data_IF_239435156815
#
_entry.id   IF_239435156815
#
_cell.length_a   1.000
_cell.length_b   1.000
_cell.length_c   1.000
_cell.angle_alpha   90.00
_cell.angle_beta   90.00
_cell.angle_gamma   90.00
#
_symmetry.space_group_name_H-M   'P 1'
#
loop_
_entity.id
_entity.type
_entity.pdbx_description
1 polymer ?
#
# COMPACT_ATOMS: atom_id res chain seq x y z
N UNK A 1 -66.90 -28.23 -39.55
CA UNK A 1 -67.02 -27.57 -38.66
C UNK A 1 -65.47 -28.47 -37.20
N UNK A 2 -64.06 -27.66 -37.64
CA UNK A 2 -63.32 -28.18 -36.51
C UNK A 2 -61.98 -26.90 -37.07
N UNK A 3 -61.99 -26.24 -36.05
CA UNK A 3 -60.90 -25.26 -35.75
C UNK A 3 -59.50 -24.74 -36.11
N UNK A 4 -59.04 -24.21 -36.59
CA UNK A 4 -57.01 -23.76 -36.83
C UNK A 4 -57.24 -23.43 -35.50
N UNK A 5 -55.50 -23.95 -35.14
CA UNK A 5 -54.71 -23.09 -34.49
C UNK A 5 -53.47 -23.79 -34.84
N UNK A 6 -52.49 -22.36 -35.26
CA UNK A 6 -51.07 -22.44 -35.36
C UNK A 6 -49.80 -22.93 -34.34
N UNK A 7 -49.12 -23.69 -34.84
CA UNK A 7 -47.82 -23.73 -33.84
C UNK A 7 -47.15 -22.47 -34.00
N UNK A 8 -46.56 -22.26 -32.75
CA UNK A 8 -45.94 -21.77 -31.89
C UNK A 8 -44.75 -22.78 -32.12
N UNK A 9 -43.73 -23.03 -32.35
CA UNK A 9 -42.12 -22.97 -32.12
C UNK A 9 -41.64 -22.12 -31.47
N UNK A 10 -41.32 -22.14 -30.46
CA UNK A 10 -40.78 -21.12 -29.28
C UNK A 10 -39.04 -21.98 -29.55
N UNK A 11 -38.52 -20.97 -30.63
CA UNK A 11 -37.12 -21.13 -30.46
C UNK A 11 -36.38 -20.62 -29.47
N UNK A 12 -35.92 -21.70 -28.23
CA UNK A 12 -34.83 -21.70 -27.32
C UNK A 12 -33.31 -21.40 -28.15
N UNK A 13 -33.34 -20.40 -28.15
CA UNK A 13 -31.82 -19.80 -28.48
C UNK A 13 -31.36 -19.96 -27.14
N UNK A 14 -30.21 -20.97 -27.16
CA UNK A 14 -29.54 -21.53 -26.27
C UNK A 14 -28.23 -20.08 -26.38
N UNK A 15 -28.43 -19.04 -26.03
CA UNK A 15 -27.62 -17.92 -25.58
C UNK A 15 -26.23 -18.78 -24.68
N UNK A 16 -25.19 -19.16 -25.12
CA UNK A 16 -24.42 -19.39 -24.58
C UNK A 16 -23.53 -18.22 -24.34
N UNK A 17 -23.73 -18.13 -23.12
CA UNK A 17 -22.67 -17.12 -22.15
C UNK A 17 -21.32 -17.56 -22.63
N UNK A 18 -20.55 -17.40 -23.31
CA UNK A 18 -19.08 -17.45 -23.21
C UNK A 18 -18.63 -16.32 -21.80
N UNK A 19 -17.94 -16.95 -20.44
CA UNK A 19 -17.75 -16.44 -19.93
C UNK A 19 -16.29 -16.36 -20.44
N UNK A 20 -15.90 -15.27 -20.89
CA UNK A 20 -14.66 -15.06 -21.10
C UNK A 20 -13.80 -15.24 -19.75
N UNK A 21 -12.72 -15.71 -19.51
CA UNK A 21 -11.80 -16.42 -18.54
C UNK A 21 -11.57 -14.79 -17.79
N UNK A 22 -11.77 -14.63 -16.52
CA UNK A 22 -11.07 -13.17 -16.05
C UNK A 22 -9.77 -13.91 -16.47
N UNK A 23 -9.10 -12.24 -16.01
CA UNK A 23 -7.97 -12.27 -15.84
C UNK A 23 -7.16 -12.92 -15.01
N UNK A 24 -5.83 -13.80 -15.54
CA UNK A 24 -5.10 -14.96 -14.63
C UNK A 24 -4.57 -14.26 -13.45
N UNK A 25 -4.26 -14.49 -12.23
CA UNK A 25 -3.99 -13.70 -11.31
C UNK A 25 -2.07 -13.22 -11.63
N UNK A 26 -1.96 -14.22 -12.67
CA UNK A 26 -0.40 -13.93 -13.29
C UNK A 26 -0.35 -12.73 -13.87
N UNK A 27 -1.80 -12.57 -15.03
CA UNK A 27 -1.40 -11.76 -15.94
C UNK A 27 -1.56 -9.93 -14.90
N UNK A 28 -2.63 -9.80 -13.77
CA UNK A 28 -2.83 -9.12 -13.05
C UNK A 28 -1.33 -8.66 -12.37
N UNK A 29 -0.65 -9.35 -12.33
CA UNK A 29 0.40 -9.35 -10.94
C UNK A 29 1.41 -8.66 -12.51
N UNK A 30 1.19 -9.06 -13.56
CA UNK A 30 2.05 -8.59 -14.67
C UNK A 30 2.03 -7.00 -14.79
N UNK A 31 0.79 -6.61 -15.25
CA UNK A 31 0.42 -5.46 -15.92
C UNK A 31 0.76 -4.43 -14.18
N UNK A 32 0.58 -4.75 -13.14
CA UNK A 32 0.70 -4.30 -11.54
C UNK A 32 1.72 -3.89 -11.69
N UNK A 33 2.76 -4.43 -11.94
CA UNK A 33 4.49 -4.43 -12.37
C UNK A 33 4.64 -3.44 -13.24
N UNK A 34 3.92 -3.34 -14.58
CA UNK A 34 4.63 -2.22 -15.69
C UNK A 34 4.00 -1.47 -15.25
N UNK A 35 2.57 -1.03 -14.49
CA UNK A 35 2.30 0.86 -14.40
C UNK A 35 3.38 1.03 -13.01
N UNK A 36 3.46 -0.01 -12.30
CA UNK A 36 4.54 0.83 -11.27
C UNK A 36 6.22 1.01 -11.57
N UNK A 37 6.84 0.41 -12.81
CA UNK A 37 8.03 0.53 -13.60
C UNK A 37 7.94 1.50 -14.50
N UNK A 38 6.85 1.71 -14.89
CA UNK A 38 6.40 2.92 -15.94
C UNK A 38 6.22 4.73 -15.27
N UNK A 39 5.71 4.47 -13.86
CA UNK A 39 5.39 5.10 -12.99
C UNK A 39 7.12 5.86 -12.15
N UNK A 40 7.73 4.41 -11.78
CA UNK A 40 9.31 4.82 -11.38
C UNK A 40 10.22 5.54 -12.19
N UNK A 41 10.02 5.17 -13.57
CA UNK A 41 11.01 5.26 -14.96
C UNK A 41 10.37 6.97 -15.13
N UNK A 42 9.22 6.93 -15.30
CA UNK A 42 8.63 8.57 -15.68
C UNK A 42 9.28 9.67 -14.37
N UNK A 43 9.26 9.03 -12.80
CA UNK A 43 9.74 9.95 -11.81
C UNK A 43 11.00 10.28 -11.83
N UNK A 44 11.82 9.19 -12.26
CA UNK A 44 13.03 9.55 -12.38
C UNK A 44 13.58 10.22 -13.58
N UNK A 45 13.31 10.18 -14.66
CA UNK A 45 13.64 10.65 -15.60
C UNK A 45 13.28 12.28 -15.76
N UNK A 46 12.24 12.59 -15.09
CA UNK A 46 11.66 14.06 -14.23
C UNK A 46 13.09 14.80 -13.68
N UNK A 47 13.11 13.68 -12.63
CA UNK A 47 14.53 14.67 -11.77
C UNK A 47 15.21 14.67 -11.92
N UNK A 48 16.03 13.37 -13.18
CA UNK A 48 17.19 13.94 -13.34
C UNK A 48 17.26 15.19 -14.57
N UNK A 49 16.06 15.77 -15.41
CA UNK A 49 15.48 16.50 -16.32
C UNK A 49 15.76 17.77 -15.54
N UNK A 50 14.87 17.66 -14.26
CA UNK A 50 14.82 19.29 -13.26
C UNK A 50 16.23 18.89 -12.40
N UNK A 51 16.57 18.79 -12.25
CA UNK A 51 17.85 18.61 -11.45
C UNK A 51 17.51 18.71 -10.09
N UNK A 52 16.44 18.25 -9.61
CA UNK A 52 15.32 18.43 -8.31
C UNK A 52 15.86 17.92 -7.23
N UNK A 53 16.59 16.70 -7.34
CA UNK A 53 17.53 15.84 -6.35
C UNK A 53 18.86 16.61 -5.60
N UNK A 54 19.23 17.35 -5.98
CA UNK A 54 20.53 18.26 -5.73
C UNK A 54 20.04 19.22 -5.53
N UNK A 55 19.12 19.63 -5.34
CA UNK A 55 18.09 20.79 -4.44
C UNK A 55 17.68 20.34 -3.30
N UNK A 56 16.85 19.48 -3.39
CA UNK A 56 16.39 18.69 -2.33
C UNK A 56 17.77 18.45 -1.17
N UNK A 57 18.98 17.58 -1.63
CA UNK A 57 20.23 18.07 -0.68
C UNK A 57 20.58 18.69 0.07
N UNK A 58 20.27 19.43 -0.84
CA UNK A 58 20.82 21.07 0.41
C UNK A 58 19.69 21.46 1.55
N UNK A 59 18.39 21.03 1.09
CA UNK A 59 17.28 21.26 2.24
C UNK A 59 17.12 20.15 3.31
N UNK A 60 17.68 19.15 2.76
CA UNK A 60 17.03 17.95 3.44
C UNK A 60 18.30 16.87 3.72
N UNK A 61 19.22 16.89 4.94
CA UNK A 61 20.15 16.36 4.96
C UNK A 61 19.86 14.83 4.93
N UNK A 62 19.03 14.54 5.42
CA UNK A 62 18.65 12.88 5.22
C UNK A 62 18.82 12.50 3.80
N UNK A 63 18.98 13.30 2.56
CA UNK A 63 18.90 13.15 1.22
C UNK A 63 20.60 12.86 0.65
N UNK A 64 21.43 13.14 1.94
CA UNK A 64 22.93 13.36 1.12
C UNK A 64 23.81 12.21 1.37
N UNK A 65 23.35 11.24 1.00
CA UNK A 65 23.99 10.18 1.25
C UNK A 65 23.77 9.54 0.07
N UNK A 66 22.80 10.18 -0.87
CA UNK A 66 22.53 9.44 -2.21
C UNK A 66 22.61 9.94 -3.71
N UNK A 67 22.98 9.68 -4.21
CA UNK A 67 23.57 10.65 -5.18
C UNK A 67 22.29 10.86 -6.52
N UNK A 68 21.21 10.17 -6.24
CA UNK A 68 19.73 10.04 -7.19
C UNK A 68 19.17 9.59 -6.69
N UNK A 69 17.82 9.45 -6.93
CA UNK A 69 16.26 8.55 -6.71
C UNK A 69 16.89 7.17 -7.13
N UNK A 70 16.97 6.99 -8.37
CA UNK A 70 17.49 5.45 -8.70
C UNK A 70 18.83 4.45 -8.21
N UNK A 71 19.60 5.47 -7.27
CA UNK A 71 20.38 5.09 -6.11
C UNK A 71 19.85 4.65 -5.07
N UNK A 72 19.11 5.52 -4.39
CA UNK A 72 17.87 5.25 -3.38
C UNK A 72 16.81 4.27 -3.35
N UNK A 73 16.11 3.95 -4.72
CA UNK A 73 15.82 2.68 -5.00
C UNK A 73 16.45 1.86 -4.52
N UNK A 74 17.58 1.64 -5.35
CA UNK A 74 18.03 0.10 -5.20
C UNK A 74 18.79 0.03 -3.90
N UNK A 75 19.06 1.36 -2.89
CA UNK A 75 18.94 0.84 -1.69
C UNK A 75 18.33 0.34 -0.89
N UNK A 76 17.13 0.78 -1.24
CA UNK A 76 15.94 0.57 -0.59
C UNK A 76 15.21 -1.43 -0.92
N UNK A 77 15.63 -1.51 -2.19
CA UNK A 77 15.54 -2.62 -2.45
C UNK A 77 16.21 -3.63 -1.31
N UNK A 78 17.91 -3.52 -1.36
CA UNK A 78 18.40 -3.85 -0.49
C UNK A 78 18.13 -4.07 0.68
N UNK A 79 17.78 -2.96 1.17
CA UNK A 79 17.17 -2.25 3.18
C UNK A 79 18.51 -1.99 3.71
N UNK A 80 18.88 -1.13 3.18
CA UNK A 80 20.20 -0.65 3.75
C UNK A 80 19.57 0.68 4.51
N UNK A 81 19.81 0.47 5.85
CA UNK A 81 19.45 1.45 7.17
C UNK A 81 19.10 2.90 6.36
N UNK A 82 20.32 3.49 5.76
CA UNK A 82 20.03 4.85 5.60
C UNK A 82 19.02 4.59 4.65
N UNK A 83 18.32 3.97 3.92
CA UNK A 83 17.19 4.37 2.80
C UNK A 83 15.94 5.06 4.49
N UNK A 84 15.82 4.11 5.33
CA UNK A 84 15.14 4.56 5.93
C UNK A 84 14.74 5.93 6.39
N UNK A 85 16.05 6.60 5.98
CA UNK A 85 15.64 8.01 6.80
C UNK A 85 15.35 9.01 5.28
N UNK A 86 16.22 8.31 3.97
CA UNK A 86 15.47 9.01 2.85
C UNK A 86 14.21 9.46 2.29
N UNK A 87 13.18 7.86 3.00
CA UNK A 87 12.02 8.37 2.84
C UNK A 87 11.60 9.27 3.60
N UNK A 88 11.75 9.39 4.75
CA UNK A 88 11.58 10.54 5.60
C UNK A 88 11.34 11.73 5.48
N UNK A 89 12.56 11.82 4.82
CA UNK A 89 13.19 13.01 4.47
C UNK A 89 12.12 13.91 2.86
N UNK A 90 11.98 12.79 2.45
CA UNK A 90 11.40 13.07 0.90
C UNK A 90 9.29 12.96 1.78
N UNK A 91 9.11 12.21 2.70
CA UNK A 91 7.96 12.14 3.03
C UNK A 91 8.01 13.93 3.58
N UNK A 92 8.76 14.76 4.31
CA UNK A 92 8.76 15.85 4.72
C UNK A 92 8.83 17.11 3.64
N UNK A 93 9.36 16.46 2.61
CA UNK A 93 9.79 17.53 1.41
C UNK A 93 8.33 17.56 0.50
N UNK A 94 7.72 16.45 0.40
CA UNK A 94 6.26 16.00 -0.11
C UNK A 94 5.08 16.48 0.74
N UNK A 95 5.36 16.64 2.11
CA UNK A 95 4.42 16.98 3.06
C UNK A 95 3.63 18.72 2.70
N UNK A 96 2.31 18.72 2.93
CA UNK A 96 2.03 20.55 2.87
C UNK A 96 2.33 21.01 3.98
N UNK A 97 2.80 20.40 5.41
CA UNK A 97 3.57 21.10 6.61
C UNK A 97 5.31 20.86 6.09
N UNK A 98 5.61 20.38 5.46
CA UNK A 98 6.99 20.33 4.64
C UNK A 98 7.03 21.33 3.81
N UNK A 99 7.84 21.13 2.76
CA UNK A 99 8.35 21.48 1.52
C UNK A 99 7.03 21.13 0.35
N UNK A 100 6.07 20.93 0.88
CA UNK A 100 4.93 20.65 0.15
C UNK A 100 5.27 20.33 -1.73
N UNK A 101 6.34 19.73 -1.80
CA UNK A 101 6.91 19.32 -3.11
C UNK A 101 5.96 17.99 -3.40
N UNK A 102 5.47 18.30 -4.52
CA UNK A 102 4.45 16.57 -5.38
C UNK A 102 5.50 15.81 -6.01
N UNK A 103 6.83 15.89 -6.65
CA UNK A 103 7.87 15.16 -6.83
C UNK A 103 8.16 14.41 -6.14
N UNK A 104 8.88 15.09 -4.54
CA UNK A 104 8.89 14.48 -3.62
C UNK A 104 8.15 13.38 -3.12
N UNK A 105 6.54 13.27 -3.12
CA UNK A 105 5.52 12.99 -2.43
C UNK A 105 5.45 11.39 -3.78
N UNK A 106 5.66 11.78 -4.71
CA UNK A 106 6.03 10.96 -6.07
C UNK A 106 6.99 9.65 -5.77
N UNK A 107 8.68 10.80 -5.33
CA UNK A 107 9.28 10.07 -5.46
C UNK A 107 8.97 9.04 -4.09
N UNK A 108 8.11 9.24 -2.92
CA UNK A 108 8.09 8.32 -1.89
C UNK A 108 7.16 7.10 -2.33
N UNK A 109 6.30 6.94 -3.17
CA UNK A 109 5.58 6.02 -3.94
C UNK A 109 6.41 5.23 -4.61
N UNK A 110 7.38 5.88 -5.31
CA UNK A 110 8.27 4.90 -6.32
C UNK A 110 9.42 4.56 -5.25
N UNK A 111 9.74 4.71 -4.41
CA UNK A 111 10.53 3.97 -3.49
C UNK A 111 9.75 3.05 -2.63
N UNK A 112 8.18 3.05 -2.16
CA UNK A 112 7.73 2.04 -1.69
C UNK A 112 6.89 1.32 -2.65
N UNK A 113 7.29 1.57 -3.94
CA UNK A 113 6.79 0.11 -4.88
C UNK A 113 6.34 -0.99 -4.03
N UNK A 114 7.30 -1.98 -3.75
CA UNK A 114 7.18 -3.62 -3.36
C UNK A 114 5.79 -3.13 -2.14
N UNK A 115 5.93 -2.42 -1.22
CA UNK A 115 4.62 -1.91 -0.29
C UNK A 115 3.13 -1.94 -0.75
N UNK A 116 3.03 -0.92 -1.77
CA UNK A 116 2.04 -0.89 -1.99
C UNK A 116 1.39 -2.12 -3.11
N UNK A 117 2.48 -2.88 -3.77
CA UNK A 117 1.92 -4.09 -4.64
C UNK A 117 1.46 -4.50 -3.29
N UNK A 118 2.19 -5.10 -2.57
CA UNK A 118 1.88 -5.78 -1.11
C UNK A 118 0.65 -5.25 -0.44
N UNK A 119 -0.02 -4.07 -0.59
CA UNK A 119 -1.57 -3.52 0.22
C UNK A 119 -2.33 -3.97 -0.95
N UNK A 120 -1.66 -3.34 -2.45
CA UNK A 120 -3.05 -3.95 -3.35
C UNK A 120 -3.52 -5.29 -3.52
N UNK A 121 -1.99 -6.15 -2.92
CA UNK A 121 -1.98 -7.38 -2.64
C UNK A 121 -3.17 -8.05 -2.02
N UNK A 122 -3.08 -7.51 -0.63
CA UNK A 122 -3.59 -7.74 0.08
C UNK A 122 -5.72 -7.44 0.06
N UNK A 123 -5.70 -6.23 -0.47
CA UNK A 123 -6.95 -5.58 -1.12
C UNK A 123 -7.41 -5.90 -2.69
N UNK A 124 -6.86 -6.65 -3.17
CA UNK A 124 -7.09 -6.85 -4.65
C UNK A 124 -8.39 -7.02 -4.93
N UNK A 125 -9.53 -7.41 -4.15
CA UNK A 125 -11.61 -7.07 -3.93
C UNK A 125 -11.84 -5.80 -3.91
N UNK A 126 -11.27 -4.94 -3.18
CA UNK A 126 -11.25 -3.30 -2.75
C UNK A 126 -11.05 -2.77 -3.90
N UNK A 127 -9.48 -2.65 -4.12
CA UNK A 127 -9.35 -1.33 -4.40
C UNK A 127 -8.26 -1.60 -5.51
N UNK A 128 -8.17 -0.89 -6.76
CA UNK A 128 -6.83 -1.24 -7.87
C UNK A 128 -5.23 -0.33 -7.29
N UNK A 129 -4.42 -0.67 -7.99
CA UNK A 129 -2.89 -0.30 -7.92
C UNK A 129 -2.72 1.10 -7.10
N UNK A 130 -3.52 1.87 -7.79
CA UNK A 130 -3.95 3.65 -8.50
C UNK A 130 -4.56 3.76 -7.01
N UNK A 131 -5.49 3.51 -6.56
CA UNK A 131 -5.98 3.87 -5.26
C UNK A 131 -5.27 3.85 -4.20
N UNK A 132 -4.18 2.75 -4.46
CA UNK A 132 -2.93 2.16 -2.86
C UNK A 132 -2.04 3.59 -3.16
N UNK A 133 -1.73 3.72 -4.93
CA UNK A 133 -0.83 5.24 -4.72
C UNK A 133 -1.58 6.41 -4.46
N UNK A 134 -2.30 6.51 -4.94
CA UNK A 134 -3.11 7.95 -3.94
C UNK A 134 -3.19 8.14 -2.90
N UNK A 135 -3.48 7.18 -2.13
CA UNK A 135 -3.95 6.75 -0.69
C UNK A 135 -2.19 7.32 -0.13
N UNK A 136 -1.19 6.33 -0.29
CA UNK A 136 0.14 6.54 0.15
C UNK A 136 0.20 8.08 -0.54
N UNK A 137 0.46 8.77 -1.74
CA UNK A 137 0.75 10.11 -1.61
C UNK A 137 -0.36 10.70 -0.56
N UNK A 138 -1.59 10.68 -0.69
CA UNK A 138 -2.52 11.65 0.18
C UNK A 138 -1.69 11.59 1.78
N UNK A 139 -1.25 10.28 2.05
CA UNK A 139 -1.07 10.37 3.77
C UNK A 139 0.36 11.30 3.95
N UNK A 140 1.15 11.01 2.37
CA UNK A 140 2.68 12.03 2.42
C UNK A 140 2.29 13.22 2.46
N UNK A 141 1.46 14.11 1.75
CA UNK A 141 0.81 15.34 2.05
C UNK A 141 0.36 15.77 3.34
N UNK A 142 -0.41 14.43 3.91
CA UNK A 142 -1.14 14.56 5.26
C UNK A 142 -0.18 14.56 6.22
N UNK A 143 1.33 13.90 6.06
CA UNK A 143 2.20 13.37 6.98
C UNK A 143 2.80 14.82 7.92
N UNK A 144 3.03 14.59 9.28
CA UNK A 144 4.27 15.47 9.67
C UNK A 144 5.78 15.43 8.90
N UNK A 145 6.22 17.01 9.07
CA UNK A 145 7.79 16.68 8.77
C UNK A 145 8.41 16.05 9.38
N UNK A 146 8.49 15.56 11.03
CA UNK A 146 9.30 15.17 11.86
C UNK A 146 9.66 13.64 11.74
N UNK A 147 9.16 13.16 10.60
CA UNK A 147 8.55 11.38 10.77
C UNK A 147 10.00 10.89 10.68
N UNK A 148 10.31 9.87 11.45
CA UNK A 148 11.81 9.11 11.65
C UNK A 148 11.89 7.90 10.72
N UNK A 149 12.72 6.73 10.75
CA UNK A 149 13.24 5.54 9.84
C UNK A 149 12.08 4.77 10.13
N UNK A 150 10.69 5.18 10.42
CA UNK A 150 9.30 4.52 10.54
C UNK A 150 8.65 4.92 9.42
N UNK A 151 9.00 5.88 8.39
CA UNK A 151 8.01 6.61 7.95
C UNK A 151 7.37 5.30 6.74
N UNK A 152 7.98 4.93 5.94
CA UNK A 152 7.56 4.21 5.24
C UNK A 152 6.39 2.86 5.60
N UNK A 153 6.39 2.52 6.81
CA UNK A 153 5.63 1.29 7.63
C UNK A 153 4.54 2.17 7.83
N UNK A 154 4.71 3.63 8.33
CA UNK A 154 3.21 4.27 8.90
C UNK A 154 2.70 4.71 7.68
N UNK A 155 3.23 5.02 6.88
CA UNK A 155 2.47 5.97 5.01
C UNK A 155 2.03 4.76 4.49
N UNK A 156 1.99 3.14 4.68
CA UNK A 156 1.76 2.32 4.20
C UNK A 156 0.85 1.60 5.07
N UNK A 157 1.15 1.53 6.19
CA UNK A 157 0.21 0.80 7.37
C UNK A 157 -1.73 1.74 7.56
N UNK A 158 -1.16 3.43 7.07
CA UNK A 158 -2.01 4.01 7.01
C UNK A 158 -2.81 4.40 6.05
N UNK A 159 -2.18 3.95 4.85
CA UNK A 159 -3.29 3.45 3.66
C UNK A 159 -3.93 2.58 3.58
N UNK A 160 -3.41 1.29 3.88
CA UNK A 160 -4.22 0.22 4.12
C UNK A 160 -5.39 0.18 5.29
N UNK A 161 -5.62 1.16 6.14
CA UNK A 161 -6.50 0.91 6.93
C UNK A 161 -7.64 2.12 6.16
N UNK A 162 -7.28 3.43 5.96
CA UNK A 162 -7.77 3.91 4.72
C UNK A 162 -8.67 3.65 4.02
N UNK A 163 -8.49 2.15 3.32
CA UNK A 163 -8.90 1.57 2.20
C UNK A 163 -9.36 0.49 2.60
N UNK A 164 -9.24 0.02 3.57
CA UNK A 164 -10.14 -0.98 4.38
C UNK A 164 -11.30 -0.74 5.30
N UNK A 165 -11.23 0.48 5.58
CA UNK A 165 -12.62 1.16 6.42
C UNK A 165 -13.81 1.24 5.53
N UNK A 166 -14.82 0.42 5.93
CA UNK A 166 -16.13 0.11 5.07
C UNK A 166 -16.48 2.04 4.93
N UNK A 167 -16.74 2.60 3.96
CA UNK A 167 -17.18 3.72 3.40
C UNK A 167 -18.03 4.02 4.67
N UNK A 168 -17.54 4.79 5.73
CA UNK A 168 -18.66 5.31 6.57
C UNK A 168 -19.06 6.60 6.26
N UNK A 169 -20.44 6.49 4.88
CA UNK A 169 -20.57 8.02 4.66
C UNK A 169 -19.92 7.63 3.27
N UNK A 170 -20.98 7.68 1.97
CA UNK A 170 -20.55 8.06 1.02
C UNK A 170 -20.11 9.42 0.20
N UNK A 171 -18.64 9.44 0.95
CA UNK A 171 -17.65 10.35 -0.18
C UNK A 171 -17.48 10.20 -1.94
N UNK A 172 -18.59 11.21 -2.41
CA UNK A 172 -18.40 11.04 -3.82
C UNK A 172 -17.02 10.27 -4.20
N UNK A 173 -17.40 10.09 -5.49
CA UNK A 173 -16.39 9.37 -6.38
C UNK A 173 -16.24 10.70 -6.85
N UNK A 174 -14.97 11.11 -6.15
CA UNK A 174 -13.98 12.00 -6.97
C UNK A 174 -13.62 11.20 -8.51
N UNK A 175 -14.62 12.01 -9.57
CA UNK A 175 -13.33 10.83 -10.70
C UNK A 175 -12.20 11.45 -10.89
N UNK A 176 -11.58 9.47 -10.34
CA UNK A 176 -10.11 9.37 -10.12
C UNK A 176 -9.06 9.68 -11.37
N UNK A 177 -9.00 10.94 -11.69
CA UNK A 177 -8.00 11.39 -12.25
C UNK A 177 -6.88 10.12 -12.00
N UNK A 178 -7.03 9.27 -13.22
CA UNK A 178 -5.43 8.62 -13.60
C UNK A 178 -4.19 8.93 -12.90
N UNK A 179 -3.33 8.38 -12.08
CA UNK A 179 -1.97 9.27 -11.93
C UNK A 179 -1.33 8.77 -13.20
N UNK A 180 -1.81 7.81 -14.37
CA UNK A 180 -1.26 8.72 -15.86
C UNK A 180 -1.80 10.16 -16.03
N UNK A 181 -3.45 10.06 -15.99
CA UNK A 181 -3.41 11.27 -16.77
C UNK A 181 -3.43 12.82 -15.65
N UNK A 182 -2.30 12.62 -14.22
CA UNK A 182 -2.22 13.48 -13.91
C UNK A 182 -0.32 13.85 -14.42
N UNK A 183 0.31 12.76 -14.31
CA UNK A 183 1.66 12.66 -14.88
C UNK A 183 1.83 13.42 -15.98
N UNK A 184 0.54 12.99 -17.15
CA UNK A 184 0.32 13.93 -18.38
C UNK A 184 0.30 15.02 -18.47
N UNK A 185 -1.04 15.60 -17.53
CA UNK A 185 -0.97 16.66 -16.91
C UNK A 185 0.53 17.64 -16.52
N UNK A 186 1.04 16.68 -15.45
CA UNK A 186 2.18 17.68 -15.33
C UNK A 186 3.28 17.75 -16.40
N UNK A 187 3.35 16.85 -17.19
CA UNK A 187 4.75 16.39 -18.50
C UNK A 187 4.22 18.04 -19.56
N UNK A 188 2.51 18.46 -19.36
CA UNK A 188 2.23 19.47 -20.16
C UNK A 188 1.57 21.07 -19.60
N UNK A 189 1.87 20.47 -18.21
CA UNK A 189 2.20 22.23 -17.92
C UNK A 189 3.90 22.69 -17.77
N UNK A 190 4.53 22.11 -18.54
CA UNK A 190 5.76 22.98 -18.91
C UNK A 190 6.11 23.87 -19.88
N UNK A 191 4.57 24.56 -20.43
CA UNK A 191 4.39 25.35 -21.40
C UNK A 191 3.31 26.25 -20.98
N UNK A 192 3.67 27.02 -20.13
CA UNK A 192 2.56 28.28 -20.01
C UNK A 192 2.07 28.64 -18.77
N UNK A 193 2.34 29.58 -17.68
CA UNK A 193 1.88 30.23 -16.76
C UNK A 193 0.36 30.60 -17.01
N UNK A 194 -0.16 30.59 -16.31
CA UNK A 194 -1.71 31.95 -15.93
C UNK A 194 -2.18 31.50 -13.96
N UNK A 195 -2.34 32.55 -13.12
CA UNK A 195 -2.70 32.12 -12.05
C UNK A 195 -4.25 32.39 -12.30
N UNK A 196 -5.49 31.92 -11.67
CA UNK A 196 -6.68 32.34 -11.64
C UNK A 196 -7.85 31.16 -11.27
N UNK A 197 -8.28 31.57 -9.79
CA UNK A 197 -9.90 30.78 -9.81
C UNK A 197 -9.87 29.21 -9.24
N UNK A 198 -9.99 29.13 -8.13
CA UNK A 198 -10.29 27.82 -7.32
C UNK A 198 -11.44 27.59 -7.61
N UNK A 199 -11.88 26.39 -6.14
CA UNK A 199 -12.42 26.70 -4.93
C UNK A 199 -12.39 26.26 -3.51
N UNK A 200 -11.68 27.26 -3.09
CA UNK A 200 -11.93 27.17 -1.48
C UNK A 200 -12.41 25.61 -0.46
N UNK A 201 -11.29 25.57 0.23
CA UNK A 201 -11.15 25.60 1.47
C UNK A 201 -12.34 25.10 1.96
N UNK A 202 -12.74 23.60 2.33
CA UNK A 202 -13.79 23.20 3.68
C UNK A 202 -13.38 21.93 4.23
N UNK A 203 -12.05 22.09 4.57
CA UNK A 203 -11.46 20.75 5.75
C UNK A 203 -10.25 21.26 6.45
N UNK A 204 -10.54 22.08 6.71
CA UNK A 204 -9.86 22.70 7.74
C UNK A 204 -9.83 23.34 8.99
N UNK A 205 -10.21 22.26 9.77
CA UNK A 205 -10.36 22.43 11.04
C UNK A 205 -10.53 21.39 12.09
N UNK A 206 -10.51 20.51 11.84
CA UNK A 206 -9.97 19.62 13.29
C UNK A 206 -8.62 19.28 13.45
N UNK A 207 -8.45 20.04 14.87
CA UNK A 207 -7.25 19.93 15.36
C UNK A 207 -7.23 18.51 16.24
N UNK A 208 -6.53 17.71 15.68
CA UNK A 208 -6.22 16.23 16.22
C UNK A 208 -5.15 16.23 16.75
N UNK A 209 -5.20 16.66 17.83
CA UNK A 209 -4.56 15.96 18.97
C UNK A 209 -3.57 14.20 18.53
N UNK A 210 -2.38 14.51 17.96
CA UNK A 210 -1.75 13.83 17.51
C UNK A 210 -1.65 12.51 18.29
N UNK A 211 -1.98 11.35 18.51
CA UNK A 211 -1.77 10.41 19.62
C UNK A 211 -0.67 10.18 19.04
N UNK A 212 0.11 10.14 20.30
CA UNK A 212 1.41 9.21 20.27
C UNK A 212 1.67 8.14 19.68
N UNK A 213 2.80 8.10 18.28
CA UNK A 213 2.83 7.23 17.33
C UNK A 213 2.94 5.70 17.98
N UNK A 214 2.15 5.60 18.66
CA UNK A 214 2.52 3.79 19.17
C UNK A 214 3.17 3.12 18.09
N UNK A 215 4.37 2.27 18.26
CA UNK A 215 5.37 1.70 17.36
C UNK A 215 4.35 0.41 17.19
N UNK A 216 4.18 0.40 15.96
CA UNK A 216 3.46 -1.21 15.13
C UNK A 216 4.06 -2.57 15.64
N UNK A 217 5.04 -2.54 16.20
CA UNK A 217 5.94 -3.40 16.55
C UNK A 217 5.99 -3.54 18.13
N UNK A 218 5.43 -2.75 18.86
CA UNK A 218 5.38 -2.42 20.17
C UNK A 218 4.03 -3.06 20.31
N UNK A 219 2.79 -2.14 19.58
CA UNK A 219 1.49 -3.09 19.60
C UNK A 219 1.66 -4.72 19.05
N UNK A 220 2.07 -4.79 18.24
CA UNK A 220 1.99 -6.69 18.11
C UNK A 220 3.29 -7.08 19.02
N UNK A 221 3.97 -6.66 19.70
CA UNK A 221 4.51 -7.44 20.84
C UNK A 221 3.44 -7.23 21.76
N UNK A 222 2.79 -6.54 22.30
CA UNK A 222 2.12 -6.27 23.11
C UNK A 222 0.51 -7.17 23.01
N UNK A 223 -0.10 -7.28 21.55
CA UNK A 223 -1.46 -8.26 20.96
C UNK A 223 -1.34 -9.41 21.36
N UNK A 224 0.52 -10.00 21.23
CA UNK A 224 0.76 -11.59 21.09
C UNK A 224 1.33 -11.92 22.20
N UNK A 225 1.38 -10.59 23.26
CA UNK A 225 2.50 -11.13 24.80
C UNK A 225 0.71 -11.41 25.12
N UNK A 226 -0.45 -10.43 25.19
CA UNK A 226 -2.00 -10.53 25.61
C UNK A 226 -2.72 -11.89 25.56
N UNK A 227 -2.33 -12.05 23.66
CA UNK A 227 -3.41 -13.57 23.24
C UNK A 227 -2.12 -14.55 24.04
N UNK A 228 -1.32 -14.67 24.40
CA UNK A 228 -0.48 -15.97 24.95
C UNK A 228 -0.85 -16.24 26.24
N UNK A 229 -1.13 -15.10 27.48
CA UNK A 229 -1.55 -14.39 28.84
C UNK A 229 -3.15 -14.96 28.81
N UNK A 230 -3.79 -14.57 27.89
CA UNK A 230 -5.58 -14.95 27.88
C UNK A 230 -5.47 -16.55 27.14
N UNK A 231 -4.59 -17.02 26.63
CA UNK A 231 -4.61 -18.17 26.30
C UNK A 231 -5.15 -18.65 24.49
N UNK A 232 -5.32 -17.84 23.91
CA UNK A 232 -5.53 -17.25 22.92
C UNK A 232 -4.82 -18.16 21.48
N UNK A 233 -3.64 -17.95 21.90
CA UNK A 233 -2.85 -18.89 20.91
C UNK A 233 -1.53 -19.22 22.15
N UNK A 234 -0.55 -19.86 21.66
CA UNK A 234 0.53 -20.82 22.33
C UNK A 234 2.00 -20.48 22.00
N UNK A 235 2.89 -20.11 22.73
CA UNK A 235 4.19 -19.75 22.52
C UNK A 235 4.97 -20.18 21.55
N UNK A 236 4.04 -21.83 20.76
CA UNK A 236 5.04 -22.55 19.64
C UNK A 236 4.17 -21.55 18.29
N UNK A 237 2.79 -20.95 18.38
CA UNK A 237 2.14 -20.47 17.43
C UNK A 237 2.79 -19.23 17.13
N UNK A 238 3.41 -18.19 18.04
CA UNK A 238 4.00 -16.80 18.14
C UNK A 238 5.33 -16.75 17.24
N UNK A 239 6.05 -18.42 17.95
CA UNK A 239 7.70 -18.39 17.34
C UNK A 239 6.61 -18.56 15.65
N UNK A 240 6.42 -19.74 15.20
CA UNK A 240 6.00 -19.46 13.94
C UNK A 240 5.37 -18.89 13.01
N UNK A 241 4.33 -17.54 14.05
CA UNK A 241 4.06 -16.27 12.99
C UNK A 241 5.77 -15.26 12.80
N UNK A 242 6.16 -15.41 14.56
CA UNK A 242 7.54 -14.44 14.34
C UNK A 242 8.70 -14.70 12.77
N UNK A 243 8.69 -16.05 13.34
CA UNK A 243 9.38 -16.34 11.26
C UNK A 243 8.91 -16.39 10.33
N UNK A 244 7.76 -16.88 9.75
CA UNK A 244 7.23 -16.48 8.85
C UNK A 244 7.40 -14.63 8.73
N UNK A 245 6.86 -13.79 9.46
CA UNK A 245 6.98 -12.42 8.75
C UNK A 245 8.44 -12.18 8.91
N UNK A 246 9.26 -12.59 9.91
CA UNK A 246 10.57 -12.27 9.69
C UNK A 246 11.29 -12.72 7.92
N UNK A 247 10.92 -13.87 7.92
CA UNK A 247 11.31 -14.30 6.68
C UNK A 247 10.85 -13.33 5.27
N UNK A 248 8.91 -13.17 5.46
CA UNK A 248 8.46 -12.37 4.65
C UNK A 248 9.14 -11.27 4.17
N UNK A 249 10.13 -10.57 5.71
CA UNK A 249 10.60 -9.02 6.17
C UNK A 249 11.86 -9.09 5.32
N UNK A 250 13.02 -9.96 5.34
CA UNK A 250 13.77 -10.22 4.67
C UNK A 250 13.89 -10.72 2.80
N UNK A 251 12.64 -10.50 2.69
CA UNK A 251 12.12 -10.14 1.22
C UNK A 251 12.15 -11.43 0.56
N UNK A 252 11.80 -12.58 1.38
CA UNK A 252 11.76 -13.80 1.10
C UNK A 252 10.00 -13.91 0.51
N UNK A 253 9.75 -14.38 -0.56
CA UNK A 253 8.01 -14.94 -1.45
C UNK A 253 7.43 -15.71 -0.41
N UNK A 254 6.10 -15.53 0.02
CA UNK A 254 5.33 -15.77 0.73
C UNK A 254 5.05 -17.53 1.30
N UNK A 255 5.48 -18.24 -0.22
CA UNK A 255 5.53 -19.44 -0.52
C UNK A 255 6.66 -19.83 -0.29
N UNK A 256 7.81 -19.50 -0.42
CA UNK A 256 9.61 -19.60 0.22
C UNK A 256 9.38 -19.62 1.63
N UNK A 257 8.66 -18.79 1.94
CA UNK A 257 8.78 -18.20 3.37
C UNK A 257 8.73 -19.63 3.91
N UNK A 258 7.42 -19.95 3.95
CA UNK A 258 6.42 -21.18 3.98
C UNK A 258 7.15 -22.53 3.78
N UNK A 259 8.10 -22.84 2.68
CA UNK A 259 8.72 -23.72 2.67
C UNK A 259 10.02 -24.27 3.42
N UNK A 260 10.68 -22.15 3.73
CA UNK A 260 11.69 -22.97 4.83
C UNK A 260 11.75 -22.99 5.73
N UNK A 261 10.47 -22.01 6.69
CA UNK A 261 10.19 -22.17 7.80
C UNK A 261 9.49 -24.12 7.89
N UNK A 262 8.55 -24.29 7.22
CA UNK A 262 8.37 -25.74 7.10
C UNK A 262 9.41 -26.68 7.71
N UNK A 263 10.52 -26.45 6.86
CA UNK A 263 11.54 -27.06 6.41
C UNK A 263 12.58 -27.28 8.08
N UNK A 264 12.75 -26.54 8.42
CA UNK A 264 12.86 -25.82 10.59
C UNK A 264 12.35 -26.54 11.10
N UNK A 265 10.60 -26.79 11.01
CA UNK A 265 9.61 -27.05 11.71
C UNK A 265 9.65 -28.18 11.66
N UNK A 266 10.27 -29.36 10.92
CA UNK A 266 10.07 -30.32 10.55
C UNK A 266 8.25 -30.78 9.83
N UNK A 267 8.36 -30.09 9.04
CA UNK A 267 6.34 -29.82 8.37
C UNK A 267 6.42 -29.73 7.36
N UNK A 268 5.63 -30.58 6.35
CA UNK A 268 5.27 -30.03 5.46
C UNK A 268 4.49 -28.41 5.12
N UNK A 269 5.03 -27.52 4.16
CA UNK A 269 4.29 -26.17 3.64
C UNK A 269 2.54 -26.22 4.06
N UNK A 270 1.79 -27.05 3.59
CA UNK A 270 0.22 -27.14 3.83
C UNK A 270 0.34 -27.21 5.24
N UNK A 271 0.96 -27.59 6.23
CA UNK A 271 0.63 -27.82 7.30
C UNK A 271 0.88 -26.40 8.13
N UNK A 272 2.03 -25.69 7.95
CA UNK A 272 2.49 -24.50 7.93
C UNK A 272 1.82 -23.33 7.78
N UNK A 273 1.10 -23.41 6.35
CA UNK A 273 -0.13 -22.37 6.54
C UNK A 273 -1.40 -22.91 6.84
N UNK A 274 -1.96 -23.99 6.95
CA UNK A 274 -3.16 -24.27 8.08
C UNK A 274 -3.01 -23.76 9.01
N UNK A 275 -1.43 -23.83 10.26
CA UNK A 275 -1.38 -23.40 11.48
C UNK A 275 -1.50 -21.68 11.13
N UNK A 276 -1.11 -21.43 10.66
CA UNK A 276 -1.10 -19.72 10.31
C UNK A 276 -2.44 -19.23 10.24
N UNK A 277 -2.90 -19.87 9.31
CA UNK A 277 -4.28 -19.15 9.12
C UNK A 277 -5.78 -19.64 10.08
N UNK A 278 -5.23 -20.57 11.51
CA UNK A 278 -6.00 -21.04 12.27
C UNK A 278 -5.72 -20.09 13.32
N UNK A 279 -4.59 -19.90 13.50
CA UNK A 279 -3.97 -18.84 14.55
C UNK A 279 -4.08 -17.62 14.31
N UNK A 280 -4.18 -16.92 12.55
CA UNK A 280 -4.37 -15.36 12.71
C UNK A 280 -5.91 -15.38 12.97
N UNK A 281 -6.67 -16.39 12.27
CA UNK A 281 -8.50 -16.42 12.61
C UNK A 281 -8.69 -16.21 14.15
N UNK A 282 -7.98 -16.92 15.19
CA UNK A 282 -8.05 -17.28 16.70
C UNK A 282 -8.15 -15.67 16.93
N UNK A 283 -6.42 -15.18 16.31
CA UNK A 283 -6.47 -13.37 16.91
C UNK A 283 -7.26 -12.19 16.29
N UNK A 284 -7.91 -12.72 15.10
CA UNK A 284 -9.12 -12.09 14.70
C UNK A 284 -10.10 -12.27 15.29
N UNK A 285 -10.51 -13.15 15.75
CA UNK A 285 -11.94 -13.01 16.59
C UNK A 285 -11.88 -12.81 18.36
N UNK A 286 -10.55 -12.79 18.41
CA UNK A 286 -10.11 -12.07 19.42
C UNK A 286 -10.19 -10.55 19.72
N UNK A 287 -9.70 -9.96 18.69
CA UNK A 287 -9.12 -8.67 18.79
C UNK A 287 -10.12 -7.43 18.98
N UNK A 288 -11.76 -8.02 19.56
CA UNK A 288 -12.27 -7.43 20.30
C UNK A 288 -12.24 -7.13 21.46
N UNK A 289 -11.99 -8.26 21.99
CA UNK A 289 -11.53 -8.69 23.60
C UNK A 289 -10.33 -7.63 24.01
N UNK A 290 -9.43 -8.03 23.19
CA UNK A 290 -7.56 -6.73 23.27
C UNK A 290 -8.31 -5.55 23.27
N UNK A 291 -8.91 -4.93 22.38
CA UNK A 291 -9.01 -3.47 22.25
C UNK A 291 -10.29 -3.24 23.49
N UNK A 292 -11.17 -3.82 24.20
CA UNK A 292 -11.54 -3.78 25.11
C UNK A 292 -10.15 -3.75 26.47
N UNK A 293 -9.75 -4.41 26.45
CA UNK A 293 -8.76 -4.52 27.20
C UNK A 293 -7.81 -3.42 27.68
N UNK A 294 -7.47 -2.67 26.71
CA UNK A 294 -6.33 -1.62 26.72
C UNK A 294 -7.01 -0.53 26.57
N UNK A 295 -8.51 -0.14 26.11
CA UNK A 295 -9.50 1.00 26.24
C UNK A 295 -9.83 1.14 27.88
#
# INVERSE_FOLDING_TARGET
MSANHPAHEVTIGAATRTTAPGPSWSDAHHQRRRAQSALATSVISSLERSGKWAEWQQVEPRLAGFTSLEEAREGWRRRDERCYQVVAGLTALGSHRGGDDDDAALAVAVLLEEGVNRVAMTLTDVCEIDDVNATVWEEVKGAEPQMGCHAATYLLRRARQRLSRPAAGMVSRVDTTSLEARSERMNSLGIGSDPGSGPVNLVRDAVLTVPEVEDPVEDLADLLTWAREVGVIDTDEIDLLVELLAAENDGMPREEAQRVVGERHGVAMRTIRRRRDRTAARLRDAAPKYLAAIA
#
